data_IF_166337153195
#
_entry.id   IF_166337153195
#
_cell.length_a   1.000
_cell.length_b   1.000
_cell.length_c   1.000
_cell.angle_alpha   90.00
_cell.angle_beta   90.00
_cell.angle_gamma   90.00
#
_symmetry.space_group_name_H-M   'P 1'
#
loop_
_entity.id
_entity.type
_entity.pdbx_description
1 polymer ?
#
# COMPACT_ATOMS: atom_id res chain seq x y z
N UNK A 1 -5.16 4.97 18.75
CA UNK A 1 -5.17 5.54 17.58
C UNK A 1 -4.38 4.06 16.74
N UNK A 2 -4.98 3.55 15.69
CA UNK A 2 -4.64 2.98 14.99
C UNK A 2 -3.84 3.58 13.67
N UNK A 3 -2.94 2.82 14.18
CA UNK A 3 -1.57 3.66 13.32
C UNK A 3 -1.35 2.94 12.03
N UNK A 4 -1.56 3.33 11.02
CA UNK A 4 -1.10 2.73 9.66
C UNK A 4 0.35 3.11 9.46
N UNK A 5 0.95 2.11 10.55
CA UNK A 5 2.44 2.20 10.05
C UNK A 5 3.12 1.32 9.32
N UNK A 6 2.47 1.74 7.82
CA UNK A 6 4.42 1.37 6.95
C UNK A 6 5.56 0.98 7.46
N UNK A 7 6.59 0.18 8.10
CA UNK A 7 7.38 0.31 8.64
C UNK A 7 8.18 -1.55 7.51
N UNK A 8 8.85 -1.07 6.70
CA UNK A 8 9.65 -1.95 6.32
C UNK A 8 10.69 -2.63 7.18
N UNK A 9 10.76 -3.61 7.40
CA UNK A 9 11.40 -3.67 9.00
C UNK A 9 13.01 -4.75 7.99
N UNK A 10 13.05 -5.10 7.09
CA UNK A 10 13.56 -5.21 6.33
C UNK A 10 14.24 -5.43 4.51
N UNK A 11 15.07 -5.10 4.20
CA UNK A 11 15.04 -5.44 2.80
C UNK A 11 16.96 -6.25 2.58
N UNK A 12 16.27 -7.25 1.65
CA UNK A 12 18.14 -7.56 1.33
C UNK A 12 18.44 -7.76 -0.03
N UNK A 13 19.38 -7.45 -0.13
CA UNK A 13 20.29 -7.08 -1.42
C UNK A 13 20.20 -8.49 -2.01
N UNK A 14 20.29 -9.55 -1.64
CA UNK A 14 20.06 -10.99 -2.00
C UNK A 14 18.67 -11.21 -3.17
N UNK A 15 17.95 -10.61 -2.61
CA UNK A 15 16.48 -11.09 -2.63
C UNK A 15 16.00 -10.30 -3.38
N UNK A 16 14.92 -10.57 -4.82
CA UNK A 16 14.32 -9.69 -5.48
C UNK A 16 13.32 -8.70 -4.79
N UNK A 17 13.20 -8.79 -3.63
CA UNK A 17 12.00 -8.77 -2.72
C UNK A 17 12.51 -7.20 -1.64
N UNK A 18 10.91 -6.49 -1.51
CA UNK A 18 11.01 -5.95 -0.09
C UNK A 18 9.76 -6.56 0.17
N UNK A 19 10.58 -6.45 1.90
CA UNK A 19 9.79 -7.30 2.73
C UNK A 19 8.97 -5.58 3.46
N UNK A 20 7.55 -5.53 3.29
CA UNK A 20 6.77 -5.02 3.92
C UNK A 20 5.71 -5.09 4.53
N UNK A 21 6.43 -5.04 6.04
CA UNK A 21 5.50 -5.46 6.75
C UNK A 21 4.71 -4.36 7.55
N UNK A 22 3.27 -4.69 7.93
CA UNK A 22 2.21 -4.28 8.12
C UNK A 22 1.28 -4.43 9.56
N UNK A 23 2.03 -3.32 10.44
CA UNK A 23 1.59 -3.71 11.69
C UNK A 23 0.38 -2.58 11.86
N UNK A 24 -1.45 -3.60 11.77
CA UNK A 24 -2.04 -2.60 11.79
C UNK A 24 -3.16 -3.16 12.87
N UNK A 25 -3.63 -1.98 13.53
CA UNK A 25 -4.23 -2.63 14.67
C UNK A 25 -5.63 -2.13 14.47
N UNK A 26 -6.88 -2.59 13.38
CA UNK A 26 -7.83 -2.41 13.73
C UNK A 26 -8.22 -4.02 14.50
N UNK A 27 -9.40 -3.70 15.10
CA UNK A 27 -10.49 -4.60 15.17
C UNK A 27 -10.60 -6.22 14.50
N UNK A 28 -10.09 -7.40 14.29
CA UNK A 28 -10.70 -8.60 13.22
C UNK A 28 -11.71 -8.14 12.74
N UNK A 29 -12.18 -8.10 11.44
CA UNK A 29 -13.37 -8.26 10.89
C UNK A 29 -13.33 -8.67 9.94
N UNK A 30 -14.09 -8.79 9.13
CA UNK A 30 -13.91 -10.04 7.32
C UNK A 30 -13.89 -8.82 6.37
N UNK A 31 -14.35 -7.56 7.23
CA UNK A 31 -14.37 -6.25 5.83
C UNK A 31 -12.81 -5.71 5.82
N UNK A 32 -12.01 -5.46 7.28
CA UNK A 32 -10.86 -4.96 7.69
C UNK A 32 -9.69 -4.98 6.48
N UNK A 33 -9.57 -3.82 5.71
CA UNK A 33 -8.53 -3.88 4.99
C UNK A 33 -7.62 -2.54 5.13
N UNK A 34 -6.93 -2.98 4.04
CA UNK A 34 -5.33 -2.02 4.25
C UNK A 34 -4.39 -2.30 2.84
N UNK A 35 -4.40 -0.46 2.52
CA UNK A 35 -4.26 -0.59 1.32
C UNK A 35 -3.26 0.14 1.13
N UNK A 36 -1.44 0.08 0.44
CA UNK A 36 -0.75 1.01 -0.21
C UNK A 36 -0.41 1.55 -0.59
N UNK A 37 0.27 2.37 -1.09
CA UNK A 37 0.51 2.50 -2.41
C UNK A 37 1.45 3.26 -3.19
N UNK A 38 2.74 2.90 -4.31
CA UNK A 38 3.61 3.65 -3.99
C UNK A 38 3.63 4.33 -5.50
N UNK A 39 4.06 5.56 -5.70
CA UNK A 39 3.34 6.46 -7.06
C UNK A 39 4.88 6.99 -7.43
N UNK A 40 4.90 6.99 -8.54
CA UNK A 40 5.84 7.92 -9.81
C UNK A 40 5.11 9.14 -10.24
N UNK A 41 4.84 10.52 -9.64
CA UNK A 41 4.10 11.06 -9.62
C UNK A 41 3.78 11.70 -11.19
N UNK A 42 5.57 11.76 -11.91
CA UNK A 42 5.54 12.39 -13.00
C UNK A 42 5.05 11.45 -13.93
N UNK A 43 5.06 10.26 -13.80
CA UNK A 43 4.29 9.02 -14.92
C UNK A 43 3.03 8.67 -14.35
N UNK A 44 2.58 9.19 -13.63
CA UNK A 44 1.42 8.88 -12.80
C UNK A 44 1.51 6.93 -13.01
N UNK A 45 2.65 6.75 -13.07
CA UNK A 45 2.51 5.31 -12.39
C UNK A 45 2.60 4.71 -11.41
N UNK A 46 1.11 3.75 -10.52
CA UNK A 46 1.25 3.36 -9.23
C UNK A 46 1.49 1.64 -8.86
N UNK A 47 1.99 1.34 -7.85
CA UNK A 47 2.02 0.03 -7.41
C UNK A 47 0.95 0.21 -6.55
N UNK A 48 -0.68 -0.72 -6.30
CA UNK A 48 -1.36 -0.76 -5.13
C UNK A 48 -1.25 -2.60 -4.47
N UNK A 49 -1.20 -2.22 -3.33
CA UNK A 49 -1.29 -3.20 -2.39
C UNK A 49 -2.36 -3.51 -1.31
N UNK A 50 -3.42 -4.20 -1.59
CA UNK A 50 -4.19 -4.65 -0.69
C UNK A 50 -4.36 -5.83 0.37
N UNK A 51 -4.18 -5.55 1.67
CA UNK A 51 -4.16 -7.04 2.37
C UNK A 51 -5.57 -7.34 3.34
N UNK A 52 -5.70 -8.14 3.54
CA UNK A 52 -6.56 -8.45 4.48
C UNK A 52 -6.40 -9.60 5.52
N UNK A 53 -6.99 -9.11 7.14
CA UNK A 53 -6.68 -10.21 8.00
C UNK A 53 -6.98 -11.56 7.40
N UNK A 54 -7.78 -12.39 6.61
CA UNK A 54 -7.85 -13.79 6.68
C UNK A 54 -7.16 -14.12 5.45
N UNK A 55 -6.07 -13.16 4.95
CA UNK A 55 -4.98 -14.10 4.33
C UNK A 55 -5.22 -13.24 2.50
N UNK A 56 -6.66 -12.64 2.12
CA UNK A 56 -6.85 -12.01 0.90
C UNK A 56 -5.86 -10.95 0.68
N UNK A 57 -5.79 -11.35 -0.51
CA UNK A 57 -4.33 -10.01 -0.87
C UNK A 57 -5.24 -9.27 -2.52
N UNK A 58 -5.04 -8.53 -2.53
CA UNK A 58 -5.01 -7.82 -4.01
C UNK A 58 -3.64 -6.85 -4.96
N UNK A 59 -2.80 -7.13 -5.66
CA UNK A 59 -1.98 -6.52 -5.76
C UNK A 59 -2.62 -6.10 -7.55
N UNK A 60 -2.34 -4.34 -7.35
CA UNK A 60 -2.19 -3.61 -8.64
C UNK A 60 -1.43 -3.03 -9.28
N UNK A 61 -1.06 -3.06 -10.88
CA UNK A 61 -0.54 -2.09 -11.43
C UNK A 61 -0.94 -0.53 -12.19
N UNK A 62 -1.06 0.44 -11.84
CA UNK A 62 -1.73 1.66 -12.52
C UNK A 62 -1.13 1.86 -13.52
N UNK A 63 -1.40 2.30 -14.75
CA UNK A 63 -0.70 4.10 -14.98
C UNK A 63 -2.27 4.57 -15.65
N UNK A 64 -2.62 5.71 -14.59
CA UNK A 64 -2.94 7.14 -14.99
C UNK A 64 -4.38 6.64 -13.38
N UNK A 65 -4.64 7.48 -12.87
CA UNK A 65 -5.85 7.61 -11.66
C UNK A 65 -7.08 6.38 -12.67
N UNK A 66 -7.12 5.43 -11.11
CA UNK A 66 -7.63 4.19 -11.17
C UNK A 66 -7.62 3.12 -12.40
N UNK A 67 -6.81 3.31 -13.30
CA UNK A 67 -6.41 2.80 -14.49
C UNK A 67 -5.49 1.68 -14.22
N UNK A 68 -5.87 0.60 -13.78
CA UNK A 68 -5.18 -0.77 -13.47
C UNK A 68 -5.10 -1.58 -14.98
N UNK A 69 -3.67 -1.52 -15.49
CA UNK A 69 -3.38 -2.39 -16.46
C UNK A 69 -3.22 -3.97 -16.44
N UNK A 70 -2.59 -4.23 -14.80
CA UNK A 70 -2.32 -5.72 -14.33
C UNK A 70 -2.87 -5.68 -13.17
N UNK A 71 -4.15 -6.86 -12.91
CA UNK A 71 -4.59 -7.05 -11.74
C UNK A 71 -4.32 -7.77 -11.45
N UNK A 72 -4.41 -9.06 -9.98
CA UNK A 72 -4.36 -9.91 -9.30
C UNK A 72 -2.67 -10.49 -9.41
N UNK A 73 -2.10 -9.68 -9.56
CA UNK A 73 -0.66 -10.14 -9.44
C UNK A 73 -0.62 -11.26 -8.11
N UNK A 74 0.51 -12.04 -8.05
CA UNK A 74 0.87 -13.02 -6.80
C UNK A 74 1.53 -12.17 -5.77
N UNK A 75 1.57 -12.56 -4.83
CA UNK A 75 2.05 -12.16 -3.21
C UNK A 75 2.11 -12.74 -2.01
N UNK A 76 3.27 -13.47 -1.87
CA UNK A 76 3.81 -13.87 -0.39
C UNK A 76 3.22 -13.12 0.72
N UNK A 77 2.28 -13.52 0.94
CA UNK A 77 1.57 -13.10 2.97
C UNK A 77 1.33 -13.92 3.59
N UNK A 78 1.76 -13.73 4.66
CA UNK A 78 1.38 -14.35 5.89
C UNK A 78 0.28 -13.06 7.04
N UNK A 79 0.06 -13.82 8.03
CA UNK A 79 -1.30 -12.98 8.72
C UNK A 79 -1.45 -13.96 10.38
N UNK A 80 -0.86 -12.84 11.27
CA UNK A 80 -1.04 -13.60 12.55
C UNK A 80 -1.94 -12.74 12.93
N UNK A 81 -3.04 -13.23 13.55
CA UNK A 81 -4.44 -12.98 13.99
C UNK A 81 -4.28 -13.76 15.41
N UNK A 82 -3.67 -14.37 15.96
CA UNK A 82 -4.07 -15.35 17.09
C UNK A 82 -2.91 -14.61 18.38
N UNK A 83 -1.36 -13.98 17.97
CA UNK A 83 -0.82 -13.66 19.04
C UNK A 83 -0.95 -12.33 19.59
N UNK A 84 -1.97 -11.08 19.52
CA UNK A 84 -2.50 -10.14 19.95
C UNK A 84 -4.36 -9.97 19.84
N UNK A 85 -4.63 -10.48 20.96
CA UNK A 85 -6.21 -10.45 20.90
C UNK A 85 -6.97 -8.78 19.90
N UNK A 86 -7.56 -9.16 19.30
CA UNK A 86 -8.73 -8.21 18.44
C UNK A 86 -7.79 -7.50 17.31
N UNK A 87 -6.28 -7.61 17.09
CA UNK A 87 -5.81 -7.16 16.13
C UNK A 87 -5.21 -8.16 14.84
N UNK A 88 -4.79 -7.93 14.02
CA UNK A 88 -3.67 -8.83 12.93
C UNK A 88 -2.81 -8.09 13.06
N UNK A 89 -1.73 -8.99 12.50
CA UNK A 89 0.14 -8.59 12.05
C UNK A 89 0.04 -9.03 10.42
N UNK A 90 0.21 -8.24 9.39
CA UNK A 90 0.23 -8.98 8.29
C UNK A 90 1.98 -8.20 7.58
N UNK A 91 2.47 -9.61 6.95
CA UNK A 91 3.82 -9.13 6.49
C UNK A 91 3.61 -10.00 4.89
N UNK A 92 3.60 -9.20 4.13
CA UNK A 92 3.93 -9.52 2.57
C UNK A 92 5.41 -9.15 1.76
N UNK A 93 5.82 -10.02 0.99
CA UNK A 93 6.95 -10.06 0.28
C UNK A 93 6.60 -9.49 -1.32
N UNK A 94 6.96 -8.19 -1.34
CA UNK A 94 6.63 -7.51 -2.86
C UNK A 94 7.82 -7.24 -3.44
N UNK A 95 7.30 -7.65 -4.88
CA UNK A 95 9.05 -8.10 -5.55
C UNK A 95 9.07 -7.23 -6.04
N UNK A 96 10.51 -6.58 -5.99
CA UNK A 96 10.84 -5.23 -6.64
C UNK A 96 10.53 -4.78 -8.56
N UNK A 97 9.85 -5.64 -8.74
CA UNK A 97 9.61 -5.70 -10.32
C UNK A 97 7.73 -5.36 -10.37
N UNK A 98 7.42 -5.04 -9.53
CA UNK A 98 5.86 -4.92 -8.72
C UNK A 98 5.95 -3.02 -9.18
N UNK A 99 7.18 -2.18 -8.59
CA UNK A 99 7.68 -1.21 -7.91
C UNK A 99 7.84 -0.43 -9.82
N UNK A 100 7.09 0.81 -9.99
CA UNK A 100 7.23 1.27 -11.22
C UNK A 100 8.19 2.34 -10.69
N UNK A 101 9.18 2.46 -12.01
CA UNK A 101 10.26 3.42 -11.88
C UNK A 101 10.09 4.51 -11.64
N UNK A 102 10.84 4.77 -10.55
CA UNK A 102 11.14 5.89 -10.09
C UNK A 102 10.22 6.66 -9.14
N UNK A 103 9.73 5.48 -7.95
CA UNK A 103 8.70 5.73 -7.05
C UNK A 103 9.29 7.20 -6.03
N UNK A 104 8.25 7.92 -6.19
CA UNK A 104 8.51 9.49 -4.99
C UNK A 104 7.04 9.25 -4.45
N UNK A 105 5.97 8.89 -4.53
CA UNK A 105 5.52 9.28 -3.51
C UNK A 105 4.60 8.20 -3.13
N UNK A 106 4.25 8.28 -1.94
CA UNK A 106 3.12 7.07 -1.05
C UNK A 106 1.96 7.79 -0.50
N UNK A 107 1.37 6.46 -0.35
CA UNK A 107 -0.27 6.51 1.00
C UNK A 107 -0.12 5.19 1.82
N UNK A 108 -1.03 5.00 2.25
CA UNK A 108 -1.30 4.15 2.64
C UNK A 108 -2.61 4.40 3.63
N UNK A 109 -3.86 3.32 3.70
CA UNK A 109 -4.99 3.78 4.10
C UNK A 109 -5.72 2.59 4.22
N UNK A 110 -6.51 2.40 6.20
CA UNK A 110 -6.76 1.36 6.87
C UNK A 110 -8.47 1.42 6.53
N UNK A 111 -9.34 0.67 6.29
CA UNK A 111 -10.23 0.18 6.27
C UNK A 111 -11.11 -0.85 7.56
N UNK A 112 -12.27 -0.42 8.35
CA UNK A 112 -12.21 -1.60 9.20
C UNK A 112 -13.81 -1.03 9.88
N UNK A 113 -14.25 -1.65 10.59
CA UNK A 113 -15.46 -1.52 10.52
C UNK A 113 -16.51 -1.80 9.78
N UNK A 114 -18.18 -1.88 10.14
CA UNK A 114 -19.10 -2.16 9.34
C UNK A 114 -20.33 -1.30 8.82
N UNK A 115 -21.44 -1.13 8.07
CA UNK A 115 -22.18 -0.20 7.59
C UNK A 115 -22.04 0.95 8.13
N UNK A 116 -22.95 1.73 8.79
CA UNK A 116 -22.55 3.06 9.19
C UNK A 116 -21.35 3.14 10.34
N UNK A 117 -20.95 1.69 10.53
CA UNK A 117 -19.84 2.14 11.15
C UNK A 117 -18.15 1.81 10.86
N UNK A 118 -18.64 1.97 9.18
CA UNK A 118 -17.22 1.46 8.92
C UNK A 118 -16.39 2.73 8.63
N UNK A 119 -14.95 2.82 8.83
CA UNK A 119 -14.12 3.70 9.24
C UNK A 119 -12.83 3.48 8.25
N UNK A 120 -12.55 5.11 7.41
CA UNK A 120 -11.65 5.08 6.77
C UNK A 120 -10.52 5.91 7.54
N UNK A 121 -9.31 5.29 6.92
CA UNK A 121 -8.09 6.00 7.71
C UNK A 121 -7.19 5.90 6.60
N UNK A 122 -6.25 6.94 6.49
CA UNK A 122 -5.29 7.51 6.10
C UNK A 122 -3.71 7.51 6.84
N UNK A 123 -2.94 7.47 5.83
CA UNK A 123 -1.05 8.01 6.70
C UNK A 123 -1.59 9.29 6.26
N UNK A 124 -1.50 10.14 5.43
CA UNK A 124 -1.53 11.04 5.01
C UNK A 124 -3.08 11.51 4.54
N UNK A 125 -4.21 11.89 5.64
CA UNK A 125 -5.32 12.42 4.83
C UNK A 125 -5.61 13.71 3.91
N UNK A 126 -6.97 13.97 3.66
CA UNK A 126 -7.27 14.89 2.99
C UNK A 126 -7.72 15.56 3.73
N UNK A 127 -6.51 17.10 3.88
CA UNK A 127 -6.91 18.53 4.76
C UNK A 127 -8.34 18.58 5.00
N UNK A 128 -8.99 18.51 6.03
CA UNK A 128 -10.33 18.45 6.72
C UNK A 128 -11.30 19.58 6.05
N UNK A 129 -10.52 20.91 5.92
CA UNK A 129 -11.85 21.81 4.85
C UNK A 129 -11.36 21.45 3.42
N UNK A 130 -11.04 20.90 2.90
CA UNK A 130 -10.94 20.09 1.04
C UNK A 130 -12.18 19.09 1.61
N UNK A 131 -12.41 18.43 2.76
CA UNK A 131 -13.42 17.57 2.79
C UNK A 131 -14.73 18.18 2.42
N UNK A 132 -15.80 17.89 1.41
CA UNK A 132 -16.83 17.98 1.20
C UNK A 132 -17.90 17.42 2.15
N UNK A 133 -19.29 18.31 1.95
CA UNK A 133 -20.21 16.94 2.94
C UNK A 133 -21.02 15.97 1.80
N UNK A 134 -21.18 14.88 2.09
CA UNK A 134 -21.62 13.49 1.09
C UNK A 134 -20.22 13.20 0.16
N UNK A 135 -19.05 13.64 0.50
CA UNK A 135 -18.29 13.35 -0.08
C UNK A 135 -17.64 11.51 0.63
N UNK A 136 -17.50 10.48 -0.65
CA UNK A 136 -17.32 9.42 -0.67
C UNK A 136 -15.46 9.02 -0.51
N UNK A 137 -15.51 8.29 0.33
CA UNK A 137 -13.55 7.48 0.41
C UNK A 137 -13.55 7.74 -0.80
N UNK A 138 -11.78 8.22 -1.42
CA UNK A 138 -11.24 8.03 -2.89
C UNK A 138 -10.16 7.85 -2.26
N UNK A 139 -9.60 7.10 -2.33
CA UNK A 139 -7.78 6.39 -2.25
C UNK A 139 -6.64 6.40 -3.35
N UNK A 140 -7.62 6.81 -4.35
CA UNK A 140 -6.69 7.58 -5.77
C UNK A 140 -7.03 8.92 -5.53
N UNK A 141 -6.96 9.85 -4.29
CA UNK A 141 -6.68 11.46 -4.73
C UNK A 141 -4.86 11.29 -4.62
N UNK A 142 -4.14 10.91 -5.84
CA UNK A 142 -2.55 11.24 -5.72
C UNK A 142 -2.16 12.22 -5.54
N UNK A 143 -2.96 13.30 -5.48
CA UNK A 143 -2.04 14.52 -4.79
C UNK A 143 -2.08 15.03 -3.66
N UNK A 144 -2.73 13.64 -2.76
CA UNK A 144 -2.11 14.19 -1.16
C UNK A 144 -0.97 12.79 -0.81
N UNK A 145 -0.59 12.21 -1.23
CA UNK A 145 0.31 11.34 -1.35
C UNK A 145 1.63 12.42 -0.78
N UNK A 146 2.39 11.96 -0.27
CA UNK A 146 3.29 12.55 0.38
C UNK A 146 5.14 12.10 -0.14
N UNK A 147 5.76 12.78 -0.62
CA UNK A 147 7.02 12.53 -0.93
C UNK A 147 7.66 11.11 0.15
N UNK A 148 8.00 9.98 -1.06
CA UNK A 148 8.67 8.90 -0.34
C UNK A 148 9.77 8.49 -1.48
N UNK A 149 10.98 7.91 -0.73
CA UNK A 149 12.04 7.32 -1.26
C UNK A 149 12.08 5.65 -0.70
N UNK A 150 12.57 4.86 -2.15
CA UNK A 150 12.74 3.26 -1.71
C UNK A 150 14.57 3.68 -0.93
N UNK A 151 15.23 4.57 -1.71
CA UNK A 151 16.58 4.27 -0.47
C UNK A 151 16.30 5.17 0.55
N UNK A 152 15.29 5.54 1.47
CA UNK A 152 15.08 5.97 2.49
C UNK A 152 15.20 4.68 3.40
N UNK A 153 14.64 3.28 2.84
CA UNK A 153 14.88 2.10 3.27
C UNK A 153 15.97 1.14 2.92
N UNK A 154 16.08 1.09 1.60
CA UNK A 154 17.45 0.71 1.06
C UNK A 154 18.83 1.23 0.95
N UNK A 155 19.08 2.33 1.67
CA UNK A 155 20.47 3.08 1.62
C UNK A 155 20.79 4.08 0.39
N UNK A 156 21.20 5.09 0.09
CA UNK A 156 21.50 5.83 -0.75
C UNK A 156 22.14 5.65 -1.95
N UNK A 157 23.33 4.20 -2.02
CA UNK A 157 23.83 3.66 -2.95
C UNK A 157 22.97 2.49 -3.76
N UNK A 158 21.52 2.31 -2.98
CA UNK A 158 20.67 1.70 -3.48
C UNK A 158 20.12 1.98 -5.30
N UNK A 159 20.41 1.17 -6.19
CA UNK A 159 19.27 1.58 -7.53
C UNK A 159 18.40 0.60 -7.49
N UNK A 160 17.35 0.90 -7.79
CA UNK A 160 15.69 0.06 -8.03
C UNK A 160 16.14 -0.41 -9.49
N UNK A 161 15.56 -2.03 -9.03
CA UNK A 161 15.85 -2.78 -10.45
C UNK A 161 15.06 -2.66 -11.54
N UNK A 162 15.48 -2.91 -12.81
CA UNK A 162 14.81 -2.60 -14.00
C UNK A 162 13.62 -3.11 -14.07
N UNK A 163 12.33 -3.16 -14.20
CA UNK A 163 11.03 -3.81 -14.39
C UNK A 163 10.54 -4.12 -16.06
N UNK A 164 10.34 -5.10 -15.97
CA UNK A 164 9.63 -5.30 -17.60
C UNK A 164 8.45 -5.28 -17.41
N UNK A 165 7.60 -5.54 -16.65
CA UNK A 165 6.42 -4.98 -16.27
C UNK A 165 5.59 -3.86 -16.50
N UNK A 166 6.41 -2.87 -16.58
CA UNK A 166 6.45 -1.49 -16.41
C UNK A 166 6.40 -0.77 -18.19
N UNK A 167 7.21 -1.89 -18.61
CA UNK A 167 7.67 -1.68 -20.15
C UNK A 167 6.17 -1.37 -21.28
N UNK A 168 5.57 -2.07 -20.84
CA UNK A 168 4.36 -2.08 -21.73
C UNK A 168 3.18 -1.73 -20.91
N UNK A 169 3.11 -0.42 -19.95
CA UNK A 169 2.44 0.33 -19.43
C UNK A 169 1.77 1.53 -20.44
N UNK A 170 0.45 1.07 -20.85
CA UNK A 170 -0.56 2.17 -21.52
C UNK A 170 0.09 3.69 -21.39
#
# INVERSE_FOLDING_TARGET
YIVASCFCTSATHSSSTFLFSLILTPFISWLAVVESFFLNNRTTQYLEVELCPHGQHLVLLLSGVGNAFKKELELTFTVDTTSDWGKWHGSAIIPWSYFPPDVNMMNSYAIHGSGIGRIYEALYPIPREEIIDGQGPNFHRLEYFQKFSLKWIMGEEWEQPVSDLWKASP
#
